data_IF_953717010901
#
_entry.id   IF_953717010901
#
_cell.length_a   1.000
_cell.length_b   1.000
_cell.length_c   1.000
_cell.angle_alpha   90.00
_cell.angle_beta   90.00
_cell.angle_gamma   90.00
#
_symmetry.space_group_name_H-M   'P 1'
#
loop_
_entity.id
_entity.type
_entity.pdbx_description
1 polymer ?
#
# COMPACT_ATOMS: atom_id res chain seq x y z
N UNK A 1 16.15 -55.39 -26.81
CA UNK A 1 15.49 -54.61 -25.52
C UNK A 1 15.64 -53.43 -25.21
N UNK A 2 15.19 -52.47 -26.22
CA UNK A 2 15.76 -51.23 -25.20
C UNK A 2 14.54 -50.63 -24.16
N UNK A 3 15.18 -50.33 -23.23
CA UNK A 3 14.50 -49.72 -21.88
C UNK A 3 14.29 -48.32 -22.20
N UNK A 4 13.15 -47.86 -22.79
CA UNK A 4 12.80 -46.02 -22.67
C UNK A 4 12.85 -46.25 -21.11
N UNK A 5 13.41 -44.76 -20.61
CA UNK A 5 13.26 -44.35 -19.55
C UNK A 5 12.43 -42.91 -20.11
N UNK A 6 11.26 -43.26 -19.28
CA UNK A 6 9.94 -42.02 -19.49
C UNK A 6 10.38 -41.15 -18.60
N UNK A 7 11.20 -39.83 -18.88
CA UNK A 7 11.66 -39.41 -18.01
C UNK A 7 10.54 -38.17 -17.42
N UNK A 8 9.60 -38.37 -16.68
CA UNK A 8 8.62 -37.85 -15.73
C UNK A 8 9.42 -36.19 -15.77
N UNK A 9 9.08 -34.96 -16.65
CA UNK A 9 9.47 -33.93 -16.19
C UNK A 9 8.20 -33.24 -15.03
N UNK A 10 8.87 -33.55 -13.72
CA UNK A 10 7.33 -32.76 -13.30
C UNK A 10 7.73 -30.84 -13.14
N UNK A 11 6.25 -30.79 -14.21
CA UNK A 11 5.92 -29.23 -13.70
C UNK A 11 5.22 -28.67 -12.87
N UNK A 12 6.42 -27.98 -11.71
CA UNK A 12 6.36 -27.35 -10.69
C UNK A 12 5.22 -26.39 -11.12
N UNK A 13 4.23 -25.88 -11.10
CA UNK A 13 3.26 -25.07 -11.08
C UNK A 13 3.12 -24.23 -10.21
N UNK A 14 4.17 -23.17 -9.90
CA UNK A 14 4.00 -22.47 -8.80
C UNK A 14 2.93 -21.57 -8.87
N UNK A 15 1.69 -21.82 -7.85
CA UNK A 15 0.82 -21.93 -7.34
C UNK A 15 1.30 -20.46 -6.53
N UNK A 16 0.85 -18.73 -7.78
CA UNK A 16 0.88 -18.01 -7.19
C UNK A 16 0.00 -17.54 -6.06
N UNK A 17 -0.24 -17.54 -4.87
CA UNK A 17 -1.19 -16.92 -3.72
C UNK A 17 -1.22 -15.78 -4.19
N UNK A 18 -2.75 -15.43 -4.45
CA UNK A 18 -3.50 -14.30 -4.62
C UNK A 18 -2.93 -13.34 -3.47
N UNK A 19 -2.40 -12.06 -3.11
CA UNK A 19 -2.88 -11.49 -1.30
C UNK A 19 -4.42 -11.14 -1.54
N UNK A 20 -5.33 -11.84 -0.69
CA UNK A 20 -6.36 -11.11 -0.61
C UNK A 20 -6.32 -10.50 0.16
N UNK A 21 -6.48 -8.86 0.10
CA UNK A 21 -6.90 -7.67 0.93
C UNK A 21 -8.24 -8.02 1.28
N UNK A 22 -8.35 -7.53 3.11
CA UNK A 22 -9.52 -6.98 3.68
C UNK A 22 -9.32 -6.24 4.35
N UNK A 23 -10.46 -5.00 4.34
CA UNK A 23 -10.22 -4.01 5.36
C UNK A 23 -10.20 -3.74 6.93
N UNK A 24 -9.35 -3.55 7.45
CA UNK A 24 -8.88 -3.82 8.95
C UNK A 24 -7.62 -4.40 9.36
N UNK A 25 -6.97 -4.91 7.93
CA UNK A 25 -5.83 -5.92 8.30
C UNK A 25 -4.44 -4.98 8.44
N UNK A 26 -3.95 -5.19 9.27
CA UNK A 26 -2.09 -5.15 9.32
C UNK A 26 -1.05 -5.64 8.83
N UNK A 27 -0.77 -4.78 7.79
CA UNK A 27 0.35 -5.95 7.24
C UNK A 27 1.67 -5.37 6.98
N UNK A 28 2.82 -5.95 7.56
CA UNK A 28 4.42 -5.70 7.14
C UNK A 28 4.16 -5.56 5.36
N UNK A 29 5.45 -4.60 5.16
CA UNK A 29 5.89 -4.51 3.84
C UNK A 29 7.23 -4.39 3.11
N UNK A 30 7.78 -4.36 2.29
CA UNK A 30 8.84 -3.87 1.90
C UNK A 30 9.39 -2.64 2.35
N UNK A 31 9.67 -1.83 3.49
CA UNK A 31 9.93 -0.61 4.04
C UNK A 31 11.69 0.16 3.24
N UNK A 32 11.31 1.38 4.14
CA UNK A 32 12.92 1.95 3.23
C UNK A 32 13.75 1.25 4.42
N UNK A 33 14.38 1.60 4.22
CA UNK A 33 15.55 1.00 5.49
C UNK A 33 15.60 2.11 6.38
N UNK A 34 15.93 1.65 7.67
CA UNK A 34 15.45 2.13 8.93
C UNK A 34 14.37 2.07 9.48
N UNK A 35 12.86 1.76 8.57
CA UNK A 35 12.07 2.01 8.94
C UNK A 35 10.93 0.52 9.03
N UNK A 36 12.10 -0.68 9.36
CA UNK A 36 11.52 -1.77 9.21
C UNK A 36 10.25 -2.74 10.24
N UNK A 37 9.86 -1.57 11.39
CA UNK A 37 8.72 -1.88 12.08
C UNK A 37 7.74 -0.98 11.61
N UNK A 38 7.73 -0.27 10.21
CA UNK A 38 6.73 0.47 9.29
C UNK A 38 5.23 -1.03 9.40
N UNK A 39 4.31 -0.22 9.44
CA UNK A 39 3.22 -1.55 8.74
C UNK A 39 2.28 -0.52 8.23
N UNK A 40 1.46 -1.38 7.44
CA UNK A 40 -0.04 -0.42 6.89
C UNK A 40 -0.75 -1.04 7.41
N UNK A 41 -2.29 -0.33 7.46
CA UNK A 41 -3.24 -0.52 8.43
C UNK A 41 -4.49 -0.18 6.63
N UNK A 42 -4.98 -2.25 6.28
CA UNK A 42 -6.39 -1.69 5.08
C UNK A 42 -7.46 -0.49 5.61
N UNK A 43 -7.48 0.58 5.54
CA UNK A 43 -8.54 1.67 5.78
C UNK A 43 -9.66 0.84 4.66
N UNK A 44 -9.68 1.13 3.42
CA UNK A 44 -10.95 1.02 2.70
C UNK A 44 -10.66 0.64 1.36
N UNK A 45 -11.29 -0.14 0.80
CA UNK A 45 -10.93 -0.89 -0.74
C UNK A 45 -12.03 -0.47 -1.15
N UNK A 46 -12.00 0.00 -2.68
CA UNK A 46 -12.96 0.31 -3.54
C UNK A 46 -13.03 0.27 -4.77
N UNK A 47 -13.73 0.12 -5.99
CA UNK A 47 -14.04 -0.04 -7.05
C UNK A 47 -14.25 1.30 -8.24
N UNK A 48 -13.78 1.85 -9.01
CA UNK A 48 -13.57 2.64 -9.90
C UNK A 48 -13.85 2.31 -11.15
N UNK A 49 -14.84 3.06 -12.20
CA UNK A 49 -14.20 2.96 -13.54
C UNK A 49 -12.90 2.92 -13.94
N UNK A 50 -12.31 3.89 -13.36
CA UNK A 50 -11.27 4.47 -14.57
C UNK A 50 -10.15 3.96 -13.41
N UNK A 51 -10.01 4.44 -12.82
CA UNK A 51 -8.71 3.76 -11.09
C UNK A 51 -8.95 2.35 -11.16
N UNK A 52 -10.55 1.37 -11.20
CA UNK A 52 -10.27 -0.24 -10.61
C UNK A 52 -9.94 -0.30 -9.42
N UNK A 53 -9.81 -1.04 -8.87
CA UNK A 53 -9.53 -1.35 -7.31
C UNK A 53 -8.60 -0.75 -6.42
N UNK A 54 -9.28 0.22 -6.08
CA UNK A 54 -7.92 0.97 -5.42
C UNK A 54 -8.35 0.70 -3.73
N UNK A 55 -6.96 0.29 -2.82
CA UNK A 55 -6.85 0.56 -1.35
C UNK A 55 -6.26 1.44 -1.22
N UNK A 56 -7.26 1.88 0.18
CA UNK A 56 -7.22 3.29 0.93
C UNK A 56 -5.90 2.79 1.97
N UNK A 57 -5.01 3.40 2.22
CA UNK A 57 -3.87 2.86 3.66
C UNK A 57 -3.95 3.95 4.71
N UNK A 58 -3.29 3.68 5.70
CA UNK A 58 -2.64 4.29 6.82
C UNK A 58 -1.31 3.49 6.61
N UNK A 59 -0.17 4.60 6.60
CA UNK A 59 1.16 3.76 6.97
C UNK A 59 1.60 4.78 8.53
N UNK A 60 2.00 3.67 9.87
CA UNK A 60 2.51 3.61 10.96
C UNK A 60 3.99 3.35 10.99
N UNK A 61 5.05 4.29 11.22
CA UNK A 61 6.44 3.52 12.20
C UNK A 61 7.06 4.07 10.83
N UNK A 62 6.79 5.41 10.33
CA UNK A 62 7.62 5.86 9.25
C UNK A 62 8.48 6.77 10.62
N UNK A 63 9.47 8.27 9.21
CA UNK A 63 10.59 8.77 9.56
C UNK A 63 10.48 9.94 8.50
N UNK A 64 9.80 10.52 8.53
CA UNK A 64 9.44 11.42 7.41
C UNK A 64 10.27 12.74 7.85
N UNK A 65 11.20 13.44 7.40
CA UNK A 65 11.46 14.71 7.40
C UNK A 65 10.40 15.96 6.74
N UNK A 66 9.30 16.53 7.85
CA UNK A 66 8.31 17.31 7.17
C UNK A 66 9.04 18.61 6.70
N UNK A 67 9.27 19.03 5.35
CA UNK A 67 10.24 19.85 5.20
C UNK A 67 10.36 21.41 5.10
N UNK A 68 8.59 21.35 5.60
CA UNK A 68 8.23 23.00 5.61
C UNK A 68 8.43 23.35 7.80
N UNK A 69 7.97 22.37 8.28
CA UNK A 69 8.13 22.36 9.81
C UNK A 69 9.45 22.04 10.47
N UNK A 70 9.75 20.84 9.89
CA UNK A 70 11.35 20.41 10.27
C UNK A 70 11.12 19.52 11.20
N UNK A 71 9.71 19.14 11.73
CA UNK A 71 9.08 17.98 12.48
C UNK A 71 9.69 16.54 12.12
N UNK A 72 9.55 15.29 12.39
CA UNK A 72 9.40 14.31 11.92
C UNK A 72 7.96 13.80 11.94
N UNK A 73 7.63 13.54 10.77
CA UNK A 73 6.12 12.68 10.64
C UNK A 73 6.68 11.28 10.69
N UNK A 74 5.92 10.33 11.65
CA UNK A 74 5.67 9.17 12.33
C UNK A 74 4.12 8.51 11.45
N UNK A 75 3.60 9.03 10.97
CA UNK A 75 2.22 8.23 10.73
C UNK A 75 1.79 8.60 9.05
N UNK A 76 1.16 8.36 8.42
CA UNK A 76 0.47 9.06 7.01
C UNK A 76 -1.15 8.62 7.08
N UNK A 77 -2.20 9.79 7.97
CA UNK A 77 -3.11 9.11 8.00
C UNK A 77 -4.10 8.11 6.82
N UNK A 78 -3.94 8.52 6.05
CA UNK A 78 -4.80 7.94 4.48
C UNK A 78 -4.02 8.41 3.01
N UNK A 79 -3.67 7.35 2.33
CA UNK A 79 -2.92 7.14 1.23
C UNK A 79 -3.78 6.25 0.00
N UNK A 80 -4.23 6.44 -1.26
CA UNK A 80 -4.97 5.90 -1.87
C UNK A 80 -3.74 5.07 -3.00
N UNK A 81 -3.83 3.75 -2.93
CA UNK A 81 -3.03 2.95 -3.72
C UNK A 81 -4.00 1.88 -5.02
N UNK A 82 -3.34 1.82 -6.02
CA UNK A 82 -3.71 0.56 -6.88
C UNK A 82 -3.73 -0.61 -6.15
N UNK A 83 -4.70 -1.15 -6.32
CA UNK A 83 -4.69 -2.88 -5.46
C UNK A 83 -3.35 -3.59 -5.77
N UNK A 84 -2.78 -3.51 -6.88
CA UNK A 84 -1.34 -4.27 -7.43
C UNK A 84 -0.18 -3.43 -7.10
N UNK A 85 -0.09 -2.38 -6.55
CA UNK A 85 0.73 -2.02 -5.57
C UNK A 85 0.72 -2.22 -4.25
N UNK A 86 -0.06 -2.57 -3.95
CA UNK A 86 -0.09 -3.44 -2.57
C UNK A 86 0.28 -4.20 -2.74
N UNK A 87 -0.49 -5.29 -3.23
CA UNK A 87 0.17 -6.99 -3.51
C UNK A 87 1.47 -6.86 -3.44
N UNK A 88 2.52 -5.87 -4.29
CA UNK A 88 3.81 -5.88 -4.47
C UNK A 88 4.46 -5.24 -3.53
N UNK A 89 4.04 -5.17 -2.78
CA UNK A 89 4.66 -4.22 -1.41
C UNK A 89 4.66 -4.81 -0.25
N UNK A 90 3.47 -5.92 -0.13
CA UNK A 90 2.99 -6.03 1.30
C UNK A 90 3.77 -8.11 1.16
N UNK A 91 4.26 -8.13 2.48
CA UNK A 91 4.76 -8.91 2.81
C UNK A 91 4.52 -9.93 3.72
N UNK A 92 4.01 -9.59 4.99
CA UNK A 92 3.77 -10.81 6.10
C UNK A 92 2.45 -10.32 6.51
N UNK A 93 1.17 -11.05 6.71
CA UNK A 93 0.30 -10.74 7.60
C UNK A 93 -0.36 -10.59 9.21
N UNK A 94 0.31 -9.35 9.38
CA UNK A 94 0.55 -9.14 11.24
C UNK A 94 -0.71 -9.53 11.96
N UNK A 95 -1.90 -8.64 11.81
CA UNK A 95 -2.95 -8.85 11.79
C UNK A 95 -4.23 -8.75 11.05
N UNK A 96 -5.33 -9.57 11.50
CA UNK A 96 -6.45 -9.86 10.27
C UNK A 96 -7.82 -8.40 10.67
N UNK A 97 -7.41 -8.10 11.70
CA UNK A 97 -8.92 -7.11 11.98
C UNK A 97 -8.61 -6.80 13.23
N UNK A 98 -7.85 -5.14 12.81
CA UNK A 98 -7.99 -3.99 14.06
C UNK A 98 -9.67 -3.51 14.04
N UNK A 99 -9.32 -2.34 14.94
CA UNK A 99 -10.67 -1.04 14.67
C UNK A 99 -9.57 -0.44 14.05
N UNK A 100 -10.53 -0.28 12.45
CA UNK A 100 -10.05 0.83 11.40
C UNK A 100 -9.86 2.54 12.05
N UNK A 101 -8.45 2.89 12.13
CA UNK A 101 -8.57 4.31 12.31
C UNK A 101 -9.47 5.64 11.90
N UNK A 102 -9.57 6.24 12.75
CA UNK A 102 -10.11 7.74 11.96
C UNK A 102 -9.52 7.95 10.70
N UNK A 103 -9.71 8.00 9.58
CA UNK A 103 -8.98 8.55 8.28
C UNK A 103 -10.15 9.30 7.45
N UNK A 104 -11.33 9.57 8.06
CA UNK A 104 -12.50 10.12 7.44
C UNK A 104 -11.93 11.82 6.92
N UNK A 105 -10.94 12.36 7.32
CA UNK A 105 -11.00 13.87 6.70
C UNK A 105 -10.06 13.55 5.12
N UNK A 106 -8.99 12.37 5.13
CA UNK A 106 -7.82 12.90 4.65
C UNK A 106 -8.67 12.15 2.96
N UNK A 107 -9.19 11.03 3.72
CA UNK A 107 -10.64 10.39 2.69
C UNK A 107 -11.80 11.57 1.63
N UNK A 108 -12.07 12.27 2.44
CA UNK A 108 -13.51 13.09 2.06
C UNK A 108 -12.14 13.86 1.00
N UNK A 109 -11.19 14.48 1.51
CA UNK A 109 -10.44 15.36 0.70
C UNK A 109 -9.74 15.16 -0.30
N UNK A 110 -8.97 13.40 -0.38
CA UNK A 110 -8.62 13.08 -1.70
C UNK A 110 -10.20 12.32 -2.77
N UNK A 111 -11.02 12.02 -2.18
CA UNK A 111 -12.28 11.90 -3.06
C UNK A 111 -12.81 12.83 -3.63
N UNK A 112 -13.17 14.52 -2.65
CA UNK A 112 -13.06 15.41 -3.12
C UNK A 112 -12.44 15.45 -4.71
N UNK A 113 -11.00 15.99 -4.47
CA UNK A 113 -10.23 16.01 -5.81
C UNK A 113 -9.86 14.34 -6.58
N UNK A 114 -10.43 13.86 -6.19
CA UNK A 114 -10.44 12.59 -7.59
C UNK A 114 -11.89 12.71 -8.34
N UNK A 115 -12.82 13.51 -8.11
CA UNK A 115 -14.10 13.43 -8.57
C UNK A 115 -13.85 14.90 -9.20
N UNK A 116 -13.23 15.87 -8.93
CA UNK A 116 -12.61 16.98 -9.99
C UNK A 116 -11.37 16.31 -10.98
N UNK A 117 -11.04 15.40 -10.97
CA UNK A 117 -10.20 14.71 -12.22
C UNK A 117 -8.47 15.34 -11.37
N UNK A 118 -8.50 15.94 -10.13
CA UNK A 118 -6.97 16.23 -9.57
C UNK A 118 -6.33 15.24 -8.96
N UNK A 119 -7.43 13.92 -8.30
CA UNK A 119 -6.28 12.74 -7.82
C UNK A 119 -6.59 11.92 -8.50
N UNK A 120 -5.72 10.93 -8.26
CA UNK A 120 -5.54 9.72 -9.01
C UNK A 120 -4.95 8.34 -7.29
N UNK A 121 -4.82 7.04 -7.72
CA UNK A 121 -4.16 6.19 -6.86
C UNK A 121 -3.05 5.77 -7.50
N UNK A 122 -1.91 5.87 -6.17
CA UNK A 122 -0.48 5.48 -6.24
C UNK A 122 -0.13 3.96 -6.63
N UNK A 123 0.26 3.69 -8.00
CA UNK A 123 0.69 2.75 -8.42
C UNK A 123 2.38 2.08 -8.65
N UNK A 124 3.16 2.96 -7.66
CA UNK A 124 4.09 2.29 -7.24
C UNK A 124 3.65 1.68 -6.00
N UNK A 125 4.89 1.07 -5.57
CA UNK A 125 4.93 0.35 -4.29
C UNK A 125 5.15 1.42 -3.10
N UNK A 126 4.55 1.02 -1.70
CA UNK A 126 4.78 1.92 -0.57
C UNK A 126 5.96 2.55 -0.59
N UNK A 127 7.43 2.03 -0.33
CA UNK A 127 8.43 2.16 -0.03
C UNK A 127 8.89 3.25 -1.09
N UNK A 128 8.72 2.98 -2.37
CA UNK A 128 9.27 4.21 -3.37
C UNK A 128 7.95 5.44 -3.26
N UNK A 129 6.57 5.30 -3.07
CA UNK A 129 5.24 6.43 -3.01
C UNK A 129 6.35 7.02 -1.39
N UNK A 130 6.70 6.67 -0.94
CA UNK A 130 6.33 7.01 0.69
C UNK A 130 8.22 8.15 0.03
N UNK A 131 9.19 7.49 -0.70
CA UNK A 131 11.02 8.33 -1.18
C UNK A 131 10.52 9.44 -1.67
N UNK A 132 8.96 9.48 -2.62
CA UNK A 132 8.43 10.47 -3.22
C UNK A 132 7.93 11.69 -2.38
N UNK A 133 7.28 11.42 -2.01
CA UNK A 133 6.91 12.32 -0.58
C UNK A 133 8.13 13.57 -0.20
N UNK A 134 9.19 12.74 -0.05
CA UNK A 134 10.13 13.26 0.62
C UNK A 134 10.29 14.87 -0.24
N UNK A 135 10.21 14.44 -1.62
CA UNK A 135 10.56 15.64 -3.07
C UNK A 135 9.20 16.24 -3.43
N UNK A 136 8.16 15.66 -2.83
CA UNK A 136 6.81 16.28 -3.33
C UNK A 136 6.39 17.50 -2.97
N UNK A 137 5.54 18.27 -3.10
CA UNK A 137 4.97 19.98 -2.78
C UNK A 137 4.28 19.41 -1.73
N UNK A 138 4.56 20.03 -0.72
CA UNK A 138 3.63 20.24 0.88
C UNK A 138 3.30 21.37 1.01
N UNK A 139 2.10 21.32 1.55
CA UNK A 139 1.06 22.75 1.82
C UNK A 139 0.76 22.61 3.15
N UNK A 140 1.07 23.44 3.90
CA UNK A 140 0.44 23.98 5.31
C UNK A 140 -1.28 24.24 5.09
N UNK A 141 -1.84 23.22 6.11
CA UNK A 141 -3.23 23.17 6.01
C UNK A 141 -3.06 24.70 7.21
N UNK A 142 -4.05 25.83 6.74
CA UNK A 142 -4.19 26.72 7.47
C UNK A 142 -5.50 26.26 8.66
#
# INVERSE_FOLDING_TARGET
MRIFIFSLLLLVCASSFAVELQEGQVWTYKTRVHEEDSTITILKIENYPDLGKVVHIRVEGIRLKNPLKGNIVTDIPHLPFKYGAIEKSVTELNRKKTKIPDFDEGYRMWKKAYLAGEAGAFESTIDVTLNLLIGGHWEEKE
#
